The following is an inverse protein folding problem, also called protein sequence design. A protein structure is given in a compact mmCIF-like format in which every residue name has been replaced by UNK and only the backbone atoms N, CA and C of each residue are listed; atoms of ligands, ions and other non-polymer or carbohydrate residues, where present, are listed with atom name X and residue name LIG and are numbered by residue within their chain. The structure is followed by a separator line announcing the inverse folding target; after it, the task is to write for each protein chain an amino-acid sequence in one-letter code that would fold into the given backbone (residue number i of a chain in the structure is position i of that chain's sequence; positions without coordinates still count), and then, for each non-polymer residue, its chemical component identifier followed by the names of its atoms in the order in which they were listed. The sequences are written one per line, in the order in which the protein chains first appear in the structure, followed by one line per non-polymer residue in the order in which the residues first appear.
data_IF_068280743949
#
_entry.id   IF_068280743949
#
_cell.length_a   1.000
_cell.length_b   1.000
_cell.length_c   1.000
_cell.angle_alpha   90.00
_cell.angle_beta   90.00
_cell.angle_gamma   90.00
#
_symmetry.space_group_name_H-M   'P 1'
#
loop_
_entity.id
_entity.type
_entity.pdbx_description
1 polymer ?
#
# COMPACT_ATOMS: atom_id res chain seq x y z
N UNK A 1 25.61 -7.36 -3.15
CA UNK A 1 24.59 -7.70 -4.53
C UNK A 1 23.46 -5.95 -4.46
N UNK A 2 24.01 -5.33 -3.67
CA UNK A 2 23.08 -4.25 -3.88
C UNK A 2 23.96 -2.86 -4.73
N UNK A 3 25.08 -2.60 -4.47
CA UNK A 3 25.52 -1.20 -4.90
C UNK A 3 25.54 -1.88 -6.80
N UNK A 4 25.52 -2.94 -7.26
CA UNK A 4 25.88 -2.74 -8.77
C UNK A 4 24.43 -2.47 -9.24
N UNK A 5 23.35 -2.70 -8.93
CA UNK A 5 21.96 -2.68 -9.02
C UNK A 5 21.86 -1.09 -9.34
N UNK A 6 22.21 -0.40 -8.10
CA UNK A 6 22.65 1.19 -7.99
C UNK A 6 23.43 1.73 -8.96
N UNK A 7 24.26 1.30 -9.01
CA UNK A 7 25.49 1.58 -10.30
C UNK A 7 24.63 1.86 -11.63
N UNK A 8 23.62 0.59 -12.22
CA UNK A 8 23.13 0.03 -13.29
C UNK A 8 22.08 1.52 -13.37
N UNK A 9 21.15 1.75 -12.30
CA UNK A 9 20.01 3.04 -12.61
C UNK A 9 20.90 4.39 -12.76
N UNK A 10 21.73 4.88 -12.02
CA UNK A 10 22.39 5.62 -12.85
C UNK A 10 22.90 5.89 -13.70
N UNK A 11 23.73 4.70 -14.02
CA UNK A 11 24.61 4.73 -15.53
C UNK A 11 23.33 5.15 -16.39
N UNK A 12 21.88 4.18 -16.52
CA UNK A 12 20.57 4.05 -17.32
C UNK A 12 19.98 5.73 -17.13
N UNK A 13 19.71 6.38 -15.85
CA UNK A 13 19.73 7.60 -15.63
C UNK A 13 20.28 8.75 -16.15
N UNK A 14 21.70 8.48 -16.48
CA UNK A 14 22.92 9.55 -17.33
C UNK A 14 22.60 9.34 -18.27
N UNK A 15 22.58 7.76 -19.14
CA UNK A 15 22.18 7.61 -20.75
C UNK A 15 20.91 8.54 -20.97
N UNK A 16 19.74 7.93 -20.44
CA UNK A 16 18.35 9.19 -20.57
C UNK A 16 18.90 10.59 -20.85
N UNK A 17 19.09 11.03 -19.67
CA UNK A 17 19.35 12.49 -19.61
C UNK A 17 20.55 12.93 -20.69
N UNK A 18 21.37 12.43 -21.33
CA UNK A 18 22.47 12.73 -22.31
C UNK A 18 21.52 12.39 -23.48
N UNK A 19 20.50 11.15 -23.90
CA UNK A 19 19.56 10.98 -25.00
C UNK A 19 18.57 12.24 -25.07
N UNK A 20 18.01 12.78 -24.30
CA UNK A 20 17.29 13.98 -23.71
C UNK A 20 18.39 15.40 -24.12
N UNK A 21 19.43 15.65 -23.88
CA UNK A 21 20.16 16.70 -24.14
C UNK A 21 20.50 16.20 -25.43
N UNK A 22 20.80 15.29 -26.22
CA UNK A 22 21.13 15.12 -27.95
C UNK A 22 20.21 15.57 -28.66
N UNK A 23 18.84 15.10 -28.12
CA UNK A 23 17.93 15.50 -29.15
C UNK A 23 17.12 16.62 -28.83
N UNK A 24 17.80 17.62 -28.06
CA UNK A 24 17.14 19.05 -27.86
C UNK A 24 18.72 19.61 -28.56
N UNK A 25 19.38 19.45 -28.27
CA UNK A 25 20.61 19.64 -29.36
C UNK A 25 20.66 19.86 -30.83
N UNK A 26 20.11 18.80 -30.90
CA UNK A 26 20.02 18.35 -32.70
C UNK A 26 18.69 18.96 -33.47
N UNK A 27 17.69 19.20 -32.17
CA UNK A 27 16.62 20.39 -32.47
C UNK A 27 16.87 21.58 -32.86
N UNK A 28 18.09 22.16 -31.74
CA UNK A 28 18.61 23.34 -31.73
C UNK A 28 19.20 23.37 -33.32
N UNK A 29 20.34 22.71 -33.42
CA UNK A 29 21.17 23.02 -34.40
C UNK A 29 20.38 22.87 -36.00
N UNK A 30 18.75 22.13 -36.10
CA UNK A 30 18.25 22.14 -37.08
C UNK A 30 17.06 23.25 -37.26
N UNK A 31 17.26 24.36 -36.13
CA UNK A 31 16.32 25.75 -36.45
C UNK A 31 17.22 26.62 -36.88
N UNK A 32 17.17 26.71 -38.25
CA UNK A 32 18.04 27.59 -39.01
C UNK A 32 17.65 29.05 -38.20
N UNK A 33 18.96 30.37 -37.85
CA UNK A 33 18.97 31.21 -37.67
C UNK A 33 18.44 32.23 -38.19
N UNK A 34 17.57 31.83 -39.94
CA UNK A 34 17.21 32.51 -40.70
C UNK A 34 16.05 32.74 -40.21
N UNK A 35 15.01 31.72 -39.63
CA UNK A 35 13.71 31.90 -38.97
C UNK A 35 13.55 32.21 -37.91
N UNK A 36 14.61 33.15 -37.02
CA UNK A 36 14.85 33.56 -35.72
C UNK A 36 14.61 35.15 -35.91
N UNK A 37 15.19 35.64 -37.38
CA UNK A 37 15.37 36.97 -37.81
C UNK A 37 13.70 37.40 -37.96
N UNK A 38 13.77 37.05 -39.35
CA UNK A 38 12.35 36.84 -40.15
C UNK A 38 11.45 36.06 -39.91
N UNK A 39 10.54 36.71 -38.04
CA UNK A 39 9.30 36.22 -37.67
C UNK A 39 7.95 36.21 -38.89
N UNK A 40 8.24 35.50 -39.48
CA UNK A 40 7.12 34.99 -40.48
C UNK A 40 6.25 33.82 -40.65
N UNK A 41 5.60 33.53 -40.37
CA UNK A 41 3.93 32.40 -40.75
C UNK A 41 4.59 30.64 -40.44
N UNK A 42 5.38 30.51 -39.53
CA UNK A 42 4.91 28.89 -39.07
C UNK A 42 4.96 28.63 -37.75
N UNK A 43 4.43 29.55 -36.60
CA UNK A 43 4.35 29.14 -35.45
C UNK A 43 3.71 27.83 -34.90
N UNK A 44 2.46 27.17 -35.70
CA UNK A 44 1.54 26.53 -35.53
C UNK A 44 2.56 25.17 -35.15
N UNK A 45 3.15 24.35 -35.82
CA UNK A 45 3.99 22.96 -35.72
C UNK A 45 4.80 23.24 -34.04
N UNK A 46 5.11 24.56 -33.63
CA UNK A 46 6.29 24.32 -32.20
C UNK A 46 4.88 24.55 -31.15
N UNK A 47 3.62 24.33 -31.54
CA UNK A 47 2.86 24.88 -30.25
C UNK A 47 2.26 23.49 -29.93
N UNK A 48 2.03 22.64 -31.32
CA UNK A 48 1.63 21.35 -31.00
C UNK A 48 2.42 20.31 -30.34
N UNK A 49 4.02 20.58 -30.90
CA UNK A 49 5.05 20.08 -29.91
C UNK A 49 4.89 20.27 -28.23
N UNK A 50 4.98 21.40 -28.45
CA UNK A 50 4.77 21.90 -26.58
C UNK A 50 3.56 21.00 -25.66
N UNK A 51 2.73 21.30 -26.06
CA UNK A 51 1.49 20.88 -26.10
C UNK A 51 1.47 19.36 -25.68
N UNK A 52 1.95 18.29 -27.01
CA UNK A 52 2.04 17.18 -26.74
C UNK A 52 2.94 16.84 -25.30
N UNK A 53 4.18 17.44 -25.19
CA UNK A 53 5.03 17.12 -24.16
C UNK A 53 4.26 17.51 -22.96
N UNK A 54 3.38 18.68 -22.63
CA UNK A 54 2.25 19.09 -21.52
C UNK A 54 1.13 17.21 -21.45
N UNK A 55 0.92 16.88 -22.61
CA UNK A 55 0.15 15.79 -22.33
C UNK A 55 0.74 14.85 -22.15
N UNK A 56 2.02 14.57 -22.16
CA UNK A 56 2.55 13.55 -21.69
C UNK A 56 3.10 13.63 -20.04
N UNK A 57 3.00 15.03 -19.86
CA UNK A 57 3.45 14.98 -18.17
C UNK A 57 1.91 14.78 -17.47
N UNK A 58 0.83 15.04 -18.00
CA UNK A 58 0.06 15.13 -17.07
C UNK A 58 -0.72 13.59 -17.14
N UNK A 59 -0.40 13.01 -18.24
CA UNK A 59 -0.21 11.30 -18.71
C UNK A 59 -0.03 10.71 -17.31
N UNK A 60 1.84 11.43 -17.30
CA UNK A 60 2.37 10.46 -16.47
C UNK A 60 2.23 10.87 -14.86
N UNK A 61 1.78 12.13 -14.79
CA UNK A 61 0.96 12.82 -13.23
C UNK A 61 -0.28 12.04 -13.01
N UNK A 62 -1.13 11.64 -13.93
CA UNK A 62 -2.00 10.87 -13.82
C UNK A 62 -2.06 9.36 -13.11
N UNK A 63 -1.09 8.68 -13.83
CA UNK A 63 -0.34 7.44 -13.59
C UNK A 63 0.04 7.43 -12.25
N UNK A 64 1.37 8.10 -11.52
CA UNK A 64 1.75 8.14 -10.63
C UNK A 64 0.91 8.76 -9.30
N UNK A 65 -0.07 9.67 -9.49
CA UNK A 65 -1.02 10.04 -8.85
C UNK A 65 -2.08 9.15 -8.41
N UNK A 66 -2.39 8.65 -9.13
CA UNK A 66 -3.61 7.31 -8.83
C UNK A 66 -2.64 6.12 -8.63
N UNK A 67 -1.90 5.88 -8.63
CA UNK A 67 -1.45 4.50 -8.11
C UNK A 67 -0.50 4.64 -6.75
N UNK A 68 -0.49 6.00 -6.32
CA UNK A 68 0.07 6.38 -5.13
C UNK A 68 -1.10 6.23 -4.21
N UNK A 69 -2.72 7.29 -4.25
CA UNK A 69 -3.64 7.54 -3.51
C UNK A 69 -4.27 5.92 -3.65
N UNK A 70 -3.95 4.77 -4.60
CA UNK A 70 -4.85 3.55 -4.53
C UNK A 70 -4.11 2.60 -3.41
N UNK A 71 -2.20 2.36 -3.53
CA UNK A 71 -1.63 1.89 -2.71
C UNK A 71 -1.39 2.10 -1.35
N UNK A 72 -2.22 3.87 -1.00
CA UNK A 72 -2.50 4.15 0.24
C UNK A 72 -3.84 3.87 0.89
N UNK A 73 -5.08 3.75 -0.17
CA UNK A 73 -6.09 3.46 0.18
C UNK A 73 -6.37 1.84 0.57
N UNK A 74 -5.40 0.91 -0.19
CA UNK A 74 -5.08 -0.72 -0.16
C UNK A 74 -4.37 -0.64 1.41
N UNK A 75 -3.20 -0.05 1.27
CA UNK A 75 -2.32 -0.46 2.73
C UNK A 75 -3.48 -0.11 3.57
N UNK A 76 -4.14 1.11 3.66
CA UNK A 76 -5.30 1.21 5.12
C UNK A 76 -5.78 0.12 5.16
N UNK A 77 -6.51 -0.18 4.26
CA UNK A 77 -7.64 -1.31 3.86
C UNK A 77 -6.75 -2.69 4.43
N UNK A 78 -5.45 -2.97 3.95
CA UNK A 78 -4.97 -4.24 4.86
C UNK A 78 -4.73 -4.26 6.20
N UNK A 79 -4.22 -2.98 7.02
CA UNK A 79 -3.58 -2.95 8.17
C UNK A 79 -5.56 -3.03 9.07
N UNK A 80 -6.50 -2.27 8.73
CA UNK A 80 -7.44 -2.81 9.27
C UNK A 80 -8.21 -4.06 8.91
N UNK A 81 -7.59 -5.06 8.00
CA UNK A 81 -8.62 -6.11 8.14
C UNK A 81 -7.84 -6.79 8.68
N UNK A 82 -6.00 -7.20 8.85
CA UNK A 82 -5.30 -7.45 9.10
C UNK A 82 -5.78 -8.15 10.72
N UNK A 83 -5.78 -9.18 11.38
CA UNK A 83 -6.13 -9.87 12.82
C UNK A 83 -7.03 -7.99 13.61
N UNK A 84 -8.31 -7.85 12.59
CA UNK A 84 -8.93 -6.76 13.63
C UNK A 84 -9.70 -7.28 14.36
N UNK A 85 -9.44 -8.35 14.88
CA UNK A 85 -10.49 -8.46 16.70
C UNK A 85 -9.40 -8.24 17.45
N UNK A 86 -8.27 -7.89 17.48
CA UNK A 86 -7.23 -7.04 18.15
C UNK A 86 -7.29 -5.78 17.80
N UNK A 87 -7.53 -4.67 19.11
CA UNK A 87 -7.53 -3.83 19.20
C UNK A 87 -5.46 -2.76 18.74
N UNK A 88 -6.06 -1.40 18.03
CA UNK A 88 -4.49 -1.14 17.97
C UNK A 88 -3.29 -0.86 18.89
N UNK A 89 -4.54 -0.92 20.33
CA UNK A 89 -3.12 -0.83 21.73
C UNK A 89 -3.45 -2.34 21.56
N UNK A 90 -3.43 -3.66 21.36
CA UNK A 90 -3.33 -5.33 21.46
C UNK A 90 -2.36 -5.01 20.61
N UNK A 91 -2.70 -4.59 19.42
CA UNK A 91 -1.18 -4.93 18.28
C UNK A 91 0.18 -4.36 18.74
N UNK A 92 -0.21 -3.00 19.21
CA UNK A 92 0.80 -2.64 19.98
C UNK A 92 1.97 -2.88 21.11
N UNK A 93 0.94 -3.46 21.81
CA UNK A 93 1.60 -4.22 23.73
C UNK A 93 1.64 -5.57 23.35
N UNK A 94 0.85 -6.53 22.91
CA UNK A 94 1.53 -7.61 22.12
C UNK A 94 2.98 -8.20 21.67
N UNK A 95 3.77 -8.77 22.33
CA UNK A 95 5.70 -8.67 22.05
C UNK A 95 5.51 -10.27 21.66
N UNK A 96 5.83 -10.22 19.68
CA UNK A 96 6.42 -11.04 19.28
C UNK A 96 7.63 -11.68 19.17
N UNK A 97 7.84 -13.05 19.98
CA UNK A 97 9.25 -13.49 20.23
C UNK A 97 9.73 -14.66 19.36
N UNK A 98 10.76 -14.60 18.47
CA UNK A 98 10.63 -16.17 17.66
C UNK A 98 11.11 -16.97 18.79
N UNK A 99 11.13 -18.15 18.64
CA UNK A 99 11.90 -19.13 19.64
C UNK A 99 11.91 -20.64 18.60
N UNK A 100 12.29 -20.28 17.53
CA UNK A 100 12.98 -20.89 16.59
C UNK A 100 14.61 -21.80 16.49
N UNK A 101 14.83 -21.86 17.91
CA UNK A 101 16.27 -21.89 17.98
C UNK A 101 16.68 -23.65 18.02
N UNK A 102 17.33 -24.37 17.03
CA UNK A 102 17.50 -25.51 16.67
C UNK A 102 18.45 -25.84 17.41
N UNK A 103 19.27 -25.48 18.74
CA UNK A 103 20.18 -25.65 19.53
C UNK A 103 19.86 -25.85 20.68
N UNK A 104 18.11 -25.21 21.15
CA UNK A 104 17.59 -25.07 22.21
C UNK A 104 16.38 -26.61 22.37
N UNK A 105 16.64 -27.28 23.07
CA UNK A 105 15.43 -28.35 23.50
C UNK A 105 14.34 -27.48 23.62
N UNK A 106 13.24 -28.63 23.25
CA UNK A 106 11.79 -27.52 23.47
C UNK A 106 11.43 -27.68 24.88
N UNK A 107 11.80 -28.34 25.96
CA UNK A 107 12.01 -28.28 27.19
C UNK A 107 12.52 -26.71 27.76
N UNK A 108 13.65 -26.50 27.09
CA UNK A 108 14.55 -25.31 27.80
C UNK A 108 13.93 -24.27 27.10
N UNK A 109 13.33 -23.98 25.97
CA UNK A 109 12.35 -23.15 25.30
C UNK A 109 10.68 -22.95 26.62
N UNK A 110 10.34 -24.22 26.95
CA UNK A 110 9.03 -23.90 28.00
C UNK A 110 9.36 -22.97 29.13
N UNK A 111 11.18 -23.83 29.75
CA UNK A 111 11.35 -23.14 31.34
C UNK A 111 11.74 -21.60 30.84
N UNK A 112 12.06 -21.21 29.62
CA UNK A 112 12.13 -19.45 29.22
C UNK A 112 10.94 -18.84 28.92
N UNK A 113 9.89 -19.24 28.29
CA UNK A 113 8.53 -18.67 28.80
C UNK A 113 8.01 -18.67 29.89
N UNK A 114 7.98 -19.87 31.12
CA UNK A 114 7.72 -19.77 32.22
C UNK A 114 8.59 -18.80 32.90
N UNK A 115 9.69 -18.81 32.54
CA UNK A 115 10.34 -17.58 33.47
C UNK A 115 9.83 -16.10 32.77
N UNK A 116 9.18 -16.12 31.84
CA UNK A 116 8.45 -14.57 31.25
C UNK A 116 7.57 -14.37 31.79
N UNK A 117 6.63 -15.36 31.77
CA UNK A 117 5.34 -14.96 32.43
C UNK A 117 5.43 -14.47 34.29
N UNK A 118 6.51 -15.23 35.06
CA UNK A 118 6.64 -14.19 36.07
C UNK A 118 6.93 -12.57 36.47
N UNK A 119 6.59 -11.91 35.03
CA UNK A 119 6.85 -10.74 35.62
C UNK A 119 5.69 -9.68 35.32
N UNK A 120 5.23 -8.95 36.68
CA UNK A 120 3.58 -8.51 36.53
C UNK A 120 2.84 -7.84 35.46
N UNK A 121 3.95 -7.42 34.82
CA UNK A 121 3.73 -6.54 33.65
C UNK A 121 3.35 -7.48 32.33
N UNK A 122 3.13 -9.08 32.82
CA UNK A 122 2.44 -9.86 31.18
C UNK A 122 1.32 -10.01 31.98
N UNK A 123 0.43 -10.16 31.33
CA UNK A 123 -0.97 -10.69 31.12
C UNK A 123 -1.46 -11.74 30.40
N UNK A 124 -0.89 -12.74 29.59
CA UNK A 124 -1.19 -13.58 29.09
C UNK A 124 -0.11 -13.85 27.86
N UNK A 125 0.46 -14.67 28.10
CA UNK A 125 1.19 -15.69 26.90
C UNK A 125 0.32 -16.91 26.27
N UNK A 126 0.63 -16.78 24.65
CA UNK A 126 -0.01 -17.52 23.89
C UNK A 126 1.27 -18.08 23.19
N UNK A 127 1.31 -19.45 23.28
CA UNK A 127 2.51 -20.48 22.31
C UNK A 127 2.00 -20.69 21.11
N UNK A 128 2.89 -21.02 19.84
CA UNK A 128 2.56 -21.54 18.57
C UNK A 128 3.84 -22.37 18.30
N UNK A 129 3.51 -23.05 17.24
CA UNK A 129 4.34 -23.44 16.00
C UNK A 129 5.16 -22.47 14.85
N UNK A 130 4.23 -21.82 14.73
CA UNK A 130 4.76 -20.70 13.59
C UNK A 130 4.40 -19.20 14.17
N UNK A 131 4.72 -17.95 12.94
CA UNK A 131 4.49 -16.65 13.55
C UNK A 131 2.71 -16.97 12.78
N UNK A 132 1.77 -16.37 13.82
CA UNK A 132 0.71 -16.61 12.73
C UNK A 132 0.51 -15.30 11.88
N UNK A 133 2.03 -14.21 11.59
CA UNK A 133 1.45 -13.25 11.00
C UNK A 133 2.55 -13.60 9.20
N UNK A 134 2.90 -14.94 9.62
CA UNK A 134 3.95 -15.45 8.70
C UNK A 134 3.56 -16.29 7.79
N UNK A 135 2.66 -16.98 8.65
CA UNK A 135 2.18 -18.15 7.73
C UNK A 135 0.88 -18.85 8.88
N UNK A 136 0.27 -20.02 8.12
CA UNK A 136 -0.38 -20.75 8.50
C UNK A 136 -0.08 -22.55 8.61
N UNK A 137 -0.45 -23.22 9.39
CA UNK A 137 0.22 -24.55 10.04
C UNK A 137 -0.39 -25.80 8.57
N UNK A 138 -1.41 -25.20 7.74
CA UNK A 138 -2.07 -26.20 6.56
C UNK A 138 -2.87 -25.30 5.66
N UNK A 139 -3.04 -25.74 4.12
CA UNK A 139 -4.30 -25.43 3.43
C UNK A 139 -5.18 -26.70 3.21
N UNK A 140 -5.21 -27.51 3.50
CA UNK A 140 -6.12 -28.66 3.42
C UNK A 140 -7.01 -29.40 3.93
N UNK A 141 -8.44 -30.14 4.12
CA UNK A 141 -8.29 -30.93 4.64
C UNK A 141 -9.61 -31.87 3.67
N UNK A 142 -9.78 -33.28 4.06
CA UNK A 142 -10.47 -33.79 3.22
C UNK A 142 -12.09 -33.77 4.34
N UNK A 143 -13.43 -34.12 3.01
CA UNK A 143 -14.36 -34.47 3.66
C UNK A 143 -14.81 -35.84 3.63
N UNK A 144 -14.12 -36.32 3.63
CA UNK A 144 -14.54 -38.14 3.09
C UNK A 144 -12.97 -38.69 3.47
N UNK A 145 -13.41 -39.61 4.51
CA UNK A 145 -11.94 -40.16 4.76
C UNK A 145 -11.27 -41.17 3.53
N UNK A 146 -10.08 -41.09 3.32
CA UNK A 146 -9.56 -41.88 2.39
C UNK A 146 -9.70 -41.45 0.76
N UNK A 147 -10.69 -40.15 0.62
CA UNK A 147 -11.19 -40.36 -0.66
C UNK A 147 -10.34 -39.04 -0.92
N UNK A 148 -9.05 -38.93 -1.87
CA UNK A 148 -8.24 -38.15 -2.90
C UNK A 148 -9.01 -36.72 -3.23
N UNK A 149 -10.39 -37.36 -4.23
CA UNK A 149 -11.29 -36.42 -4.80
C UNK A 149 -12.06 -35.43 -3.49
N UNK A 150 -11.74 -35.45 -2.09
CA UNK A 150 -12.59 -35.12 -1.57
C UNK A 150 -12.07 -33.72 -0.74
N UNK A 151 -10.90 -33.44 -1.51
CA UNK A 151 -9.55 -32.32 -0.68
C UNK A 151 -10.66 -30.99 -0.75
N UNK A 152 -10.99 -30.44 0.49
CA UNK A 152 -10.96 -29.02 0.65
C UNK A 152 -9.94 -28.03 0.87
N UNK A 153 -10.19 -27.00 0.10
CA UNK A 153 -8.95 -25.96 0.20
C UNK A 153 -9.30 -24.72 1.43
N UNK A 154 -8.65 -24.80 2.17
CA UNK A 154 -9.18 -24.01 3.94
C UNK A 154 -7.99 -23.85 4.20
N UNK A 155 -7.74 -22.75 4.98
CA UNK A 155 -6.55 -22.23 5.71
C UNK A 155 -6.50 -23.26 7.25
N UNK A 156 -5.14 -23.96 7.23
CA UNK A 156 -5.97 -24.79 9.13
C UNK A 156 -5.07 -24.27 9.82
N UNK A 157 -5.04 -24.13 11.17
CA UNK A 157 -4.17 -23.16 11.88
C UNK A 157 -4.36 -24.05 13.11
N UNK A 158 -3.32 -24.46 13.65
CA UNK A 158 -3.12 -25.09 15.06
C UNK A 158 -2.83 -24.04 16.17
N UNK A 159 -4.03 -24.01 16.84
CA UNK A 159 -4.37 -23.01 18.19
C UNK A 159 -4.24 -23.62 19.40
N UNK A 160 -3.12 -22.74 20.40
CA UNK A 160 -3.62 -23.38 21.79
C UNK A 160 -4.96 -22.91 22.60
N UNK A 161 -5.23 -23.36 23.91
CA UNK A 161 -6.47 -23.47 23.77
C UNK A 161 -7.08 -21.93 24.56
N UNK A 162 -5.81 -21.05 24.69
CA UNK A 162 -6.08 -19.73 24.98
C UNK A 162 -6.49 -18.61 23.53
N UNK A 163 -6.38 -19.57 22.91
CA UNK A 163 -5.70 -18.61 21.64
C UNK A 163 -7.14 -17.49 21.36
N UNK A 164 -8.33 -18.09 21.19
CA UNK A 164 -9.88 -17.43 21.04
C UNK A 164 -9.54 -15.82 21.89
N UNK A 165 -9.03 -16.17 23.30
CA UNK A 165 -9.57 -15.54 24.12
C UNK A 165 -8.41 -14.57 23.97
N UNK A 166 -7.16 -15.05 23.84
CA UNK A 166 -6.03 -13.86 23.78
C UNK A 166 -5.94 -13.07 22.43
N UNK A 167 -6.22 -13.34 20.91
CA UNK A 167 -6.78 -12.84 20.14
C UNK A 167 -8.38 -11.83 19.94
N UNK A 168 -9.00 -12.11 20.69
CA UNK A 168 -10.32 -11.97 21.29
C UNK A 168 -10.91 -12.01 19.98
N UNK A 169 -11.27 -13.69 19.56
CA UNK A 169 -12.52 -13.72 18.67
C UNK A 169 -13.10 -14.66 19.13
N UNK A 170 -14.22 -13.76 19.29
CA UNK A 170 -15.79 -14.62 19.58
C UNK A 170 -16.34 -15.98 19.08
N UNK A 171 -16.68 -16.88 19.93
CA UNK A 171 -16.80 -18.09 19.47
C UNK A 171 -19.05 -17.46 18.67
N UNK A 172 -18.90 -17.83 18.10
CA UNK A 172 -20.66 -17.51 17.75
C UNK A 172 -21.88 -18.69 17.52
N UNK A 173 -21.15 -19.95 16.96
CA UNK A 173 -22.32 -20.96 17.47
C UNK A 173 -21.17 -22.27 17.95
N UNK A 174 -21.54 -23.25 18.87
CA UNK A 174 -20.91 -24.26 19.46
C UNK A 174 -19.77 -23.55 20.74
N UNK A 175 -18.99 -24.25 20.92
CA UNK A 175 -17.79 -24.15 21.69
C UNK A 175 -16.07 -24.09 21.30
N UNK A 176 -15.68 -23.51 21.72
CA UNK A 176 -13.74 -24.12 21.99
C UNK A 176 -13.60 -24.76 21.49
N UNK A 177 -12.05 -25.18 21.04
CA UNK A 177 -11.37 -26.44 20.87
C UNK A 177 -10.86 -26.75 22.67
N UNK A 178 -11.26 -28.20 22.88
CA UNK A 178 -10.71 -28.72 23.94
C UNK A 178 -9.91 -29.71 23.78
N UNK A 179 -9.89 -30.70 22.37
CA UNK A 179 -8.89 -31.83 22.67
C UNK A 179 -8.74 -31.56 20.72
N UNK A 180 -7.56 -32.36 20.50
CA UNK A 180 -6.78 -32.63 19.48
C UNK A 180 -8.26 -33.46 18.13
N UNK A 181 -9.31 -33.79 18.63
CA UNK A 181 -10.38 -34.33 17.41
C UNK A 181 -11.63 -32.95 17.05
N UNK A 182 -11.19 -31.59 17.78
CA UNK A 182 -12.17 -30.56 17.80
C UNK A 182 -11.62 -29.84 16.70
N UNK A 183 -12.59 -29.19 15.47
CA UNK A 183 -12.45 -28.41 14.88
C UNK A 183 -13.03 -26.98 15.29
N UNK A 184 -12.55 -25.87 15.22
CA UNK A 184 -13.25 -24.69 14.57
C UNK A 184 -12.95 -24.06 13.30
N UNK A 185 -14.39 -23.83 12.72
CA UNK A 185 -14.08 -23.30 11.53
C UNK A 185 -14.59 -21.82 11.66
N UNK A 186 -14.55 -20.77 10.87
CA UNK A 186 -14.88 -19.52 10.87
C UNK A 186 -16.09 -19.36 9.89
N UNK A 187 -17.38 -17.85 10.47
CA UNK A 187 -18.60 -17.93 9.57
C UNK A 187 -18.28 -17.62 8.08
N UNK A 188 -16.77 -17.71 7.75
CA UNK A 188 -16.96 -17.19 6.35
C UNK A 188 -16.75 -18.58 5.48
N UNK A 189 -16.35 -19.31 5.59
CA UNK A 189 -16.43 -21.21 5.47
C UNK A 189 -17.92 -21.61 5.47
N UNK A 190 -18.74 -21.28 6.76
CA UNK A 190 -19.99 -21.55 6.92
C UNK A 190 -21.06 -21.06 6.37
N UNK A 191 -20.62 -19.76 6.10
CA UNK A 191 -21.51 -18.76 4.54
C UNK A 191 -21.58 -19.68 3.77
N UNK A 192 -20.39 -19.95 2.81
CA UNK A 192 -20.62 -20.65 1.73
C UNK A 192 -21.07 -21.90 1.62
N UNK A 193 -20.93 -22.64 2.69
CA UNK A 193 -21.79 -24.05 2.39
C UNK A 193 -23.19 -23.90 2.85
N UNK A 194 -23.77 -22.43 3.00
CA UNK A 194 -25.06 -22.71 3.21
C UNK A 194 -25.98 -23.49 4.32
N UNK A 195 -25.69 -24.37 5.10
CA UNK A 195 -25.45 -25.29 5.50
C UNK A 195 -25.08 -25.27 7.25
N UNK A 196 -25.48 -25.93 8.55
CA UNK A 196 -25.05 -26.13 10.01
C UNK A 196 -23.74 -26.81 9.34
N UNK A 197 -22.80 -26.50 10.07
CA UNK A 197 -21.72 -27.31 9.97
C UNK A 197 -21.21 -28.26 11.18
N UNK A 198 -21.58 -27.64 12.61
CA UNK A 198 -21.50 -28.34 13.74
C UNK A 198 -21.84 -29.82 13.79
N UNK A 199 -21.11 -30.32 14.24
CA UNK A 199 -20.75 -32.27 14.40
C UNK A 199 -20.81 -32.58 12.58
N UNK A 200 -20.33 -31.74 11.94
CA UNK A 200 -19.58 -32.65 10.63
C UNK A 200 -18.06 -33.23 10.97
N UNK A 201 -17.80 -33.51 10.09
CA UNK A 201 -16.50 -34.54 10.32
C UNK A 201 -15.45 -34.48 9.31
N UNK A 202 -14.56 -33.74 9.70
CA UNK A 202 -13.37 -33.78 8.63
C UNK A 202 -11.91 -34.39 8.45
N UNK A 203 -11.23 -34.35 7.97
CA UNK A 203 -9.64 -35.52 8.16
C UNK A 203 -8.37 -34.98 7.59
N UNK A 204 -7.44 -35.12 7.81
CA UNK A 204 -6.17 -35.21 7.33
C UNK A 204 -5.92 -36.38 6.89
N UNK A 205 -4.42 -36.49 6.83
CA UNK A 205 -3.55 -37.51 6.61
C UNK A 205 -3.31 -38.34 8.07
N UNK A 206 -3.58 -38.29 9.00
CA UNK A 206 -3.34 -38.56 10.57
C UNK A 206 -4.32 -38.33 11.11
N UNK A 207 -5.26 -37.19 11.17
CA UNK A 207 -6.57 -37.18 12.02
C UNK A 207 -7.42 -36.84 11.84
N UNK A 208 -8.48 -37.42 12.83
CA UNK A 208 -10.29 -37.52 12.48
C UNK A 208 -10.65 -36.40 13.48
N UNK A 209 -11.20 -35.08 12.61
CA UNK A 209 -12.02 -33.99 13.07
C UNK A 209 -13.08 -33.67 13.21
N UNK A 210 -13.89 -33.20 13.90
CA UNK A 210 -15.20 -32.81 14.24
C UNK A 210 -15.04 -31.23 14.69
N UNK A 211 -16.01 -30.85 13.54
CA UNK A 211 -16.57 -29.39 14.04
C UNK A 211 -17.04 -29.18 15.42
N UNK A 212 -16.75 -28.20 16.18
CA UNK A 212 -17.20 -28.58 17.75
C UNK A 212 -17.86 -26.85 17.49
N UNK A 213 -17.34 -25.68 17.20
CA UNK A 213 -18.11 -25.25 16.69
C UNK A 213 -17.51 -23.60 16.06
N UNK A 214 -18.28 -22.44 16.04
CA UNK A 214 -17.83 -21.67 14.70
C UNK A 214 -17.24 -20.11 15.44
N UNK A 215 -16.35 -19.67 14.41
CA UNK A 215 -15.72 -18.02 15.38
C UNK A 215 -16.70 -17.06 14.11
N UNK A 216 -15.95 -15.77 14.80
CA UNK A 216 -16.15 -14.80 13.73
C UNK A 216 -14.83 -14.74 12.76
N UNK A 217 -15.51 -14.56 11.71
CA UNK A 217 -14.14 -14.26 10.79
C UNK A 217 -13.31 -13.90 11.45
N UNK A 218 -12.10 -14.26 10.51
CA UNK A 218 -10.75 -14.13 10.86
C UNK A 218 -9.54 -13.78 9.44
N UNK A 219 -8.65 -13.21 9.71
CA UNK A 219 -8.18 -13.25 8.79
C UNK A 219 -6.58 -12.68 8.74
N UNK A 220 -5.56 -13.53 8.49
CA UNK A 220 -4.41 -13.38 8.82
C UNK A 220 -2.75 -13.25 7.55
N UNK A 221 -3.85 -13.14 6.17
CA UNK A 221 -3.27 -12.84 4.94
C UNK A 221 -4.42 -11.94 4.36
N UNK A 222 -4.14 -11.15 3.79
CA UNK A 222 -4.72 -10.61 2.52
C UNK A 222 -4.82 -11.19 0.96
N UNK A 223 -3.92 -11.91 1.05
CA UNK A 223 -3.59 -12.87 -0.84
C UNK A 223 -4.15 -13.95 -0.73
N UNK A 224 -4.14 -14.66 0.78
CA UNK A 224 -4.88 -16.08 0.45
C UNK A 224 -6.48 -15.74 0.36
N UNK A 225 -6.69 -16.53 -1.07
CA UNK A 225 -8.21 -16.58 -1.86
C UNK A 225 -8.59 -17.40 -1.31
N UNK A 226 -8.28 -18.70 0.15
CA UNK A 226 -8.88 -19.94 -0.24
C UNK A 226 -9.98 -19.69 1.43
N UNK A 227 -10.57 -18.62 1.66
CA UNK A 227 -11.44 -18.30 2.18
C UNK A 227 -12.25 -19.14 3.03
N UNK A 228 -11.65 -18.75 4.42
CA UNK A 228 -12.03 -19.20 5.88
C UNK A 228 -10.74 -19.73 6.75
N UNK A 229 -10.93 -20.21 8.23
CA UNK A 229 -10.56 -20.53 8.69
C UNK A 229 -10.50 -22.19 9.28
N UNK A 230 -9.47 -22.44 9.57
CA UNK A 230 -10.20 -23.87 10.12
C UNK A 230 -9.33 -24.22 11.62
N UNK A 231 -9.57 -24.24 12.51
CA UNK A 231 -8.44 -24.15 13.95
C UNK A 231 -8.69 -25.52 14.35
N UNK A 232 -7.48 -26.16 14.62
CA UNK A 232 -7.22 -27.32 15.53
C UNK A 232 -6.17 -27.23 16.79
N UNK A 233 -6.31 -28.08 17.68
CA UNK A 233 -5.42 -27.51 18.70
C UNK A 233 -3.90 -28.04 18.29
N UNK A 234 -3.10 -26.96 19.06
CA UNK A 234 -2.06 -27.30 18.90
C UNK A 234 -1.50 -27.88 20.32
N UNK A 235 -0.59 -28.36 20.03
CA UNK A 235 0.28 -29.38 21.10
C UNK A 235 2.01 -28.30 21.57
N UNK A 236 1.86 -27.99 22.54
CA UNK A 236 3.27 -26.72 22.87
C UNK A 236 4.27 -27.98 23.85
N UNK A 237 4.08 -29.07 23.74
CA UNK A 237 4.85 -30.41 24.67
C UNK A 237 5.67 -30.87 23.59
N UNK A 238 4.92 -31.15 21.84
CA UNK A 238 6.04 -31.47 20.92
C UNK A 238 6.64 -30.17 20.01
N UNK A 239 6.08 -29.32 20.34
CA UNK A 239 7.47 -28.17 19.71
C UNK A 239 6.94 -26.72 20.10
N UNK A 240 7.67 -26.02 20.02
CA UNK A 240 7.77 -24.60 20.74
C UNK A 240 8.59 -23.53 19.53
N UNK A 241 7.29 -22.72 18.04
CA UNK A 241 8.52 -21.90 17.64
C UNK A 241 8.72 -20.76 17.98
N UNK A 242 7.20 -20.54 18.30
CA UNK A 242 6.48 -18.94 18.75
C UNK A 242 6.02 -18.57 19.62
N UNK A 243 6.39 -17.62 20.81
CA UNK A 243 5.91 -16.59 21.61
C UNK A 243 5.26 -15.66 21.67
N UNK A 244 3.84 -15.32 22.13
CA UNK A 244 3.31 -14.18 22.09
C UNK A 244 3.08 -13.30 23.49
N UNK A 245 3.08 -12.74 23.77
CA UNK A 245 3.50 -12.20 24.84
C UNK A 245 2.49 -10.51 25.04
N UNK A 246 1.45 -11.05 25.74
CA UNK A 246 0.58 -9.69 26.36
C UNK A 246 0.60 -9.12 27.39
N UNK A 247 1.03 -7.30 27.26
CA UNK A 247 1.64 -7.02 28.41
C UNK A 247 0.74 -6.03 28.70
N UNK A 248 0.52 -5.49 29.92
CA UNK A 248 0.19 -3.60 30.24
C UNK A 248 0.80 -2.62 29.93
N UNK A 249 0.33 -1.95 29.19
CA UNK A 249 1.12 -0.48 28.42
C UNK A 249 2.33 -0.01 29.13
N UNK A 250 1.77 -0.11 30.21
CA UNK A 250 2.33 1.30 31.04
C UNK A 250 3.64 0.28 31.32
N UNK A 251 3.97 -1.23 31.58
CA UNK A 251 4.95 -2.03 31.82
C UNK A 251 5.28 -2.36 30.58
N UNK A 252 5.58 -2.96 29.83
CA UNK A 252 5.45 -2.81 28.01
C UNK A 252 6.89 -2.93 28.24
N UNK A 253 8.03 -1.70 28.33
CA UNK A 253 9.32 -1.25 28.29
C UNK A 253 9.74 -2.54 29.18
N UNK A 254 9.32 -2.80 30.73
CA UNK A 254 9.73 -3.22 31.37
C UNK A 254 10.05 -4.80 31.42
N UNK A 255 8.92 -5.08 30.91
CA UNK A 255 8.88 -6.68 30.54
C UNK A 255 9.52 -7.06 29.16
N UNK A 256 9.88 -6.06 28.29
CA UNK A 256 10.93 -6.54 27.07
C UNK A 256 11.87 -6.47 27.63
N UNK A 257 12.51 -5.73 28.90
CA UNK A 257 13.65 -5.51 29.46
C UNK A 257 13.73 -6.60 30.09
N UNK A 258 12.82 -7.18 30.82
CA UNK A 258 13.09 -8.65 31.64
C UNK A 258 13.62 -9.49 30.56
N UNK A 259 12.06 -9.81 30.00
CA UNK A 259 12.57 -10.82 28.47
C UNK A 259 13.88 -10.85 27.77
N UNK A 260 14.33 -10.10 27.37
CA UNK A 260 16.06 -9.44 27.00
C UNK A 260 16.90 -10.37 28.33
N UNK A 261 16.61 -10.05 29.28
CA UNK A 261 17.74 -9.97 30.51
C UNK A 261 17.94 -12.22 30.51
N UNK A 262 16.56 -12.72 30.36
CA UNK A 262 16.34 -13.99 30.43
C UNK A 262 16.85 -15.05 29.41
N UNK A 263 16.68 -13.97 28.02
CA UNK A 263 17.51 -14.33 26.63
C UNK A 263 18.86 -13.98 26.63
N UNK A 264 19.69 -12.95 26.91
CA UNK A 264 20.49 -13.18 27.32
C UNK A 264 21.82 -14.14 27.93
N UNK A 265 20.79 -14.55 29.23
CA UNK A 265 21.23 -15.92 30.12
C UNK A 265 21.23 -17.62 29.65
N UNK A 266 19.97 -17.51 28.35
CA UNK A 266 19.91 -18.99 28.19
C UNK A 266 20.44 -18.76 26.34
N UNK A 267 20.31 -17.67 25.84
CA UNK A 267 21.02 -17.88 23.83
C UNK A 267 22.34 -17.20 24.16
N UNK A 268 23.17 -17.71 23.03
CA UNK A 268 24.68 -17.16 22.49
C UNK A 268 25.09 -15.44 22.85
N UNK A 269 25.45 -15.03 22.82
CA UNK A 269 25.37 -13.73 22.57
C UNK A 269 25.24 -12.82 21.45
N UNK A 270 25.78 -14.06 20.38
CA UNK A 270 25.59 -13.61 18.47
C UNK A 270 24.41 -13.31 18.01
N UNK A 271 23.70 -13.81 18.86
CA UNK A 271 21.90 -14.09 18.58
C UNK A 271 21.27 -12.37 18.77
N UNK A 272 20.62 -12.13 17.60
CA UNK A 272 20.27 -10.20 17.69
C UNK A 272 18.81 -10.64 18.93
N UNK A 273 18.94 -9.33 19.46
CA UNK A 273 17.14 -9.27 19.82
C UNK A 273 16.32 -8.92 19.14
N UNK A 274 15.29 -10.45 18.95
CA UNK A 274 14.24 -10.13 18.61
C UNK A 274 12.91 -10.24 18.72
N UNK A 275 12.82 -9.37 20.13
CA UNK A 275 12.14 -9.07 20.54
C UNK A 275 10.91 -7.30 19.56
N UNK A 276 10.11 -8.34 19.28
CA UNK A 276 9.12 -6.98 18.58
C UNK A 276 7.92 -6.54 19.01
N UNK A 277 7.34 -5.87 18.79
CA UNK A 277 5.89 -5.64 18.67
C UNK A 277 4.65 -6.70 17.31
N UNK A 278 3.66 -7.17 17.96
CA UNK A 278 2.65 -7.83 16.77
C UNK A 278 2.56 -6.75 15.91
N UNK A 279 2.73 -5.24 16.20
CA UNK A 279 2.69 -4.28 14.84
C UNK A 279 3.78 -4.22 13.95
N UNK A 280 4.80 -4.64 15.03
CA UNK A 280 6.64 -4.50 13.77
C UNK A 280 6.20 -5.66 12.89
N UNK A 281 5.81 -6.85 13.52
CA UNK A 281 5.65 -8.11 12.80
C UNK A 281 4.85 -7.95 11.33
N UNK A 282 3.65 -7.23 11.71
CA UNK A 282 2.85 -7.10 10.26
C UNK A 282 3.06 -6.08 9.69
N UNK A 283 4.10 -4.95 10.04
CA UNK A 283 4.68 -4.17 8.92
C UNK A 283 5.85 -4.46 8.56
N UNK A 284 6.45 -5.81 9.24
CA UNK A 284 7.74 -6.67 8.30
C UNK A 284 7.02 -7.20 7.08
N UNK A 285 6.03 -8.11 7.31
CA UNK A 285 5.26 -8.88 6.56
C UNK A 285 4.71 -8.29 5.32
N UNK A 286 4.27 -7.15 5.94
CA UNK A 286 3.96 -5.74 4.85
C UNK A 286 4.74 -4.84 3.79
N UNK A 287 6.51 -5.20 4.59
CA UNK A 287 7.37 -4.40 4.18
C UNK A 287 7.73 -3.83 2.41
N UNK A 288 7.63 -5.05 1.80
CA UNK A 288 7.37 -4.83 0.49
C UNK A 288 6.24 -3.77 -0.19
N UNK A 289 5.26 -3.63 0.17
CA UNK A 289 4.22 -2.86 -0.02
C UNK A 289 4.63 -1.43 0.69
N UNK A 290 4.79 -1.35 1.69
CA UNK A 290 4.88 -0.31 2.06
C UNK A 290 6.36 0.66 1.49
N UNK A 291 7.75 -0.37 0.93
CA UNK A 291 8.48 0.12 0.39
C UNK A 291 7.82 0.61 -0.94
N UNK A 292 7.42 -0.06 -1.87
CA UNK A 292 6.42 0.16 -3.36
C UNK A 292 5.92 1.60 -3.10
N UNK A 293 4.83 1.77 -1.84
CA UNK A 293 4.19 2.97 -1.80
C UNK A 293 4.72 4.03 -1.40
N UNK A 294 6.25 4.32 -0.67
CA UNK A 294 6.91 5.06 -0.67
C UNK A 294 7.55 5.64 -2.04
N UNK A 295 8.41 4.37 -2.73
CA UNK A 295 8.94 4.82 -3.70
C UNK A 295 7.92 5.64 -4.85
N UNK A 296 6.43 4.96 -5.22
CA UNK A 296 5.68 5.57 -6.42
C UNK A 296 5.39 6.68 -5.47
N UNK A 297 5.15 7.11 -3.94
CA UNK A 297 4.55 8.56 -3.83
C UNK A 297 6.05 9.80 -3.64
N UNK A 298 7.32 9.21 -3.93
CA UNK A 298 8.28 9.81 -4.16
C UNK A 298 7.78 10.45 -5.75
N UNK A 299 7.58 9.32 -6.94
CA UNK A 299 7.79 9.45 -8.06
C UNK A 299 6.30 10.37 -8.18
N UNK A 300 5.64 9.95 -7.68
CA UNK A 300 3.98 11.25 -7.76
C UNK A 300 4.45 12.43 -7.46
N UNK A 301 5.04 12.92 -6.02
CA UNK A 301 5.40 13.72 -5.98
C UNK A 301 6.02 14.91 -6.79
N UNK A 302 7.02 13.97 -7.78
CA UNK A 302 8.10 14.56 -8.73
C UNK A 302 7.96 14.96 -9.99
N UNK A 303 7.01 13.93 -10.53
CA UNK A 303 5.87 14.14 -11.22
C UNK A 303 4.77 15.25 -11.36
N UNK A 304 3.95 15.73 -10.08
CA UNK A 304 3.27 16.57 -9.71
C UNK A 304 4.14 18.36 -10.11
N UNK A 305 5.64 17.95 -9.30
CA UNK A 305 6.35 18.84 -9.70
C UNK A 305 6.51 19.42 -11.16
N UNK A 306 7.27 18.22 -11.66
CA UNK A 306 7.50 18.88 -13.14
C UNK A 306 6.35 19.02 -13.89
N UNK A 307 5.15 18.60 -13.70
CA UNK A 307 3.95 18.95 -14.41
C UNK A 307 3.66 20.18 -14.38
N UNK A 308 3.80 20.93 -13.05
CA UNK A 308 3.61 22.33 -12.51
C UNK A 308 4.22 23.21 -13.20
N UNK A 309 5.51 22.97 -13.05
CA UNK A 309 6.63 23.63 -14.21
C UNK A 309 6.26 24.01 -15.23
N UNK A 310 6.06 23.05 -16.10
CA UNK A 310 5.78 22.38 -17.23
C UNK A 310 4.27 23.46 -17.68
N UNK A 311 3.53 23.52 -16.80
CA UNK A 311 2.19 24.12 -17.37
C UNK A 311 2.65 25.84 -16.80
N UNK A 312 3.56 25.87 -15.87
CA UNK A 312 3.69 27.03 -15.47
C UNK A 312 4.81 27.90 -16.69
N UNK A 313 5.71 27.68 -17.22
CA UNK A 313 6.43 27.80 -18.14
C UNK A 313 5.87 28.12 -19.30
N UNK A 314 4.83 27.23 -19.88
CA UNK A 314 4.03 27.12 -20.83
C UNK A 314 3.25 28.55 -20.58
N UNK A 315 2.51 28.91 -19.81
CA UNK A 315 1.75 30.09 -19.44
C UNK A 315 2.93 31.44 -19.66
N UNK A 316 3.56 31.27 -19.41
CA UNK A 316 4.64 32.22 -19.67
C UNK A 316 4.85 32.97 -21.30
N UNK A 317 5.42 31.34 -21.13
CA UNK A 317 5.17 31.60 -23.27
C UNK A 317 4.43 32.24 -23.92
N UNK A 318 3.23 31.69 -23.36
CA UNK A 318 2.13 32.02 -24.15
C UNK A 318 1.52 33.39 -23.31
N UNK A 319 1.74 33.80 -22.73
CA UNK A 319 1.01 35.20 -21.57
C UNK A 319 2.37 36.10 -22.75
N UNK A 320 3.38 36.10 -23.02
CA UNK A 320 4.46 37.03 -23.43
C UNK A 320 3.79 36.96 -24.96
N UNK A 321 3.78 36.09 -25.20
CA UNK A 321 2.99 36.27 -27.44
C UNK A 321 2.08 36.86 -27.43
N UNK A 322 0.94 36.74 -25.99
CA UNK A 322 -0.02 37.72 -26.37
C UNK A 322 -0.51 38.55 -25.21
N UNK A 323 0.63 38.98 -25.09
CA UNK A 323 0.35 40.15 -24.43
C UNK A 323 -0.13 41.38 -25.33
N UNK A 324 -0.19 41.94 -26.59
CA UNK A 324 -1.13 42.53 -27.20
C UNK A 324 -2.47 42.24 -27.34
N UNK A 325 -2.63 41.12 -27.56
CA UNK A 325 -4.32 40.53 -27.29
C UNK A 325 -4.61 40.43 -25.46
N UNK A 326 -4.49 40.72 -24.66
CA UNK A 326 -4.41 40.82 -23.55
C UNK A 326 -4.78 42.53 -23.39
N UNK A 327 -3.80 43.71 -23.54
CA UNK A 327 -3.80 44.63 -23.52
C UNK A 327 -4.76 45.16 -23.98
N UNK A 328 -5.22 45.03 -25.54
CA UNK A 328 -6.80 45.42 -26.50
C UNK A 328 -7.80 44.78 -25.33
N UNK A 329 -7.85 43.77 -25.13
CA UNK A 329 -8.75 43.25 -24.29
C UNK A 329 -8.93 43.81 -22.93
N UNK A 330 -8.02 44.00 -22.29
CA UNK A 330 -8.36 44.79 -21.13
C UNK A 330 -8.91 46.59 -21.23
N UNK A 331 -8.53 47.08 -22.14
CA UNK A 331 -8.41 48.78 -22.65
C UNK A 331 -10.38 48.24 -23.02
N UNK A 332 -10.75 47.36 -23.90
CA UNK A 332 -11.98 47.39 -24.68
C UNK A 332 -12.84 47.04 -23.03
N UNK A 333 -12.31 46.80 -21.60
CA UNK A 333 -13.22 46.68 -20.47
C UNK A 333 -13.39 45.00 -20.30
N UNK A 334 -12.35 44.25 -20.84
CA UNK A 334 -12.81 42.76 -20.22
C UNK A 334 -12.39 42.33 -19.17
N UNK A 335 -12.57 41.76 -18.01
CA UNK A 335 -12.82 41.20 -16.66
C UNK A 335 -11.82 40.19 -16.76
N UNK A 336 -10.77 40.31 -15.51
CA UNK A 336 -9.49 39.25 -15.60
C UNK A 336 -10.05 37.53 -15.31
N UNK A 337 -11.12 37.41 -14.87
CA UNK A 337 -11.84 35.70 -15.38
C UNK A 337 -12.13 35.58 -16.85
N UNK A 338 -12.25 36.52 -17.70
CA UNK A 338 -12.56 36.36 -19.04
C UNK A 338 -10.92 36.04 -19.82
N UNK A 339 -9.85 36.86 -19.10
CA UNK A 339 -8.39 36.63 -19.03
C UNK A 339 -7.94 35.49 -19.09
N UNK A 340 -8.40 35.09 -17.78
CA UNK A 340 -7.89 33.91 -16.79
C UNK A 340 -8.35 32.62 -17.74
N UNK A 341 -10.03 32.41 -18.51
CA UNK A 341 -10.33 31.78 -18.78
C UNK A 341 -9.66 31.06 -20.56
N UNK A 342 -9.46 32.04 -21.26
CA UNK A 342 -8.77 32.30 -22.11
C UNK A 342 -7.46 31.49 -22.53
N UNK A 343 -6.65 31.31 -20.93
CA UNK A 343 -5.35 30.78 -21.32
C UNK A 343 -5.72 29.48 -20.60
N UNK A 344 -6.66 29.31 -19.62
CA UNK A 344 -7.03 27.96 -18.83
C UNK A 344 -7.52 26.97 -19.66
N UNK A 345 -8.08 27.00 -20.51
CA UNK A 345 -9.14 26.63 -21.55
C UNK A 345 -8.33 25.48 -22.75
N UNK A 346 -6.92 25.65 -22.36
CA UNK A 346 -6.15 24.56 -23.28
C UNK A 346 -5.88 23.80 -22.43
N UNK A 347 -5.66 24.15 -21.21
CA UNK A 347 -4.73 23.44 -20.35
C UNK A 347 -5.68 22.36 -19.54
N UNK A 348 -6.98 22.98 -19.72
CA UNK A 348 -8.18 21.89 -19.01
C UNK A 348 -8.57 21.02 -20.25
N UNK A 349 -8.23 21.42 -21.32
CA UNK A 349 -8.95 20.57 -22.60
C UNK A 349 -7.83 19.38 -22.31
N UNK A 350 -6.49 19.77 -22.41
CA UNK A 350 -5.31 18.73 -22.35
C UNK A 350 -5.51 17.53 -21.35
N UNK A 351 -5.78 18.30 -19.66
CA UNK A 351 -6.05 17.89 -18.38
C UNK A 351 -7.05 16.85 -18.92
N UNK A 352 -8.00 17.23 -19.29
CA UNK A 352 -9.72 16.23 -19.58
C UNK A 352 -9.34 14.55 -20.40
N UNK A 353 -8.21 15.28 -21.42
CA UNK A 353 -8.21 14.34 -22.91
C UNK A 353 -6.90 13.11 -22.07
N UNK A 354 -5.94 13.86 -21.46
CA UNK A 354 -5.37 12.85 -20.94
C UNK A 354 -6.17 12.01 -19.71
N UNK A 355 -6.41 12.46 -19.04
CA UNK A 355 -7.32 11.78 -18.03
C UNK A 355 -8.69 10.78 -18.89
N UNK A 356 -8.88 11.17 -19.68
CA UNK A 356 -9.43 10.09 -20.84
C UNK A 356 -8.76 8.73 -21.30
N UNK A 357 -7.72 9.08 -21.43
CA UNK A 357 -6.98 8.00 -21.77
C UNK A 357 -6.35 7.17 -20.61
N UNK A 358 -5.87 8.01 -19.50
CA UNK A 358 -4.81 7.29 -18.59
C UNK A 358 -6.33 6.58 -17.45
N UNK A 359 -7.31 6.89 -17.29
CA UNK A 359 -8.14 5.83 -16.07
C UNK A 359 -8.57 5.13 -16.84
N UNK A 360 -9.08 4.79 -17.82
CA UNK A 360 -9.44 3.57 -18.14
C UNK A 360 -7.95 2.27 -18.74
N UNK A 361 -6.69 3.04 -18.50
CA UNK A 361 -5.72 2.31 -18.76
C UNK A 361 -5.32 1.94 -17.20
N UNK A 362 -5.39 2.59 -16.51
CA UNK A 362 -5.09 2.24 -14.58
C UNK A 362 -5.90 1.36 -14.13
N UNK A 363 -7.47 1.78 -14.79
CA UNK A 363 -8.43 0.70 -14.36
C UNK A 363 -8.13 -0.40 -14.43
N UNK A 364 -8.17 -0.47 -15.85
CA UNK A 364 -7.28 -2.19 -15.93
C UNK A 364 -6.43 -2.57 -15.27
N UNK A 365 -5.32 -1.88 -14.64
CA UNK A 365 -3.99 -2.34 -14.23
C UNK A 365 -4.62 -3.08 -12.45
N UNK A 366 -5.89 -1.96 -12.09
CA UNK A 366 -6.10 -2.00 -10.51
C UNK A 366 -7.19 -3.25 -10.80
N UNK A 367 -7.70 -3.69 -11.85
CA UNK A 367 -8.58 -4.79 -11.88
C UNK A 367 -7.38 -6.27 -12.03
N UNK A 368 -6.76 -6.17 -12.19
CA UNK A 368 -5.58 -7.10 -12.43
C UNK A 368 -4.93 -6.84 -10.56
N UNK A 369 -4.81 -5.89 -10.50
CA UNK A 369 -3.80 -5.91 -9.41
C UNK A 369 -5.28 -6.51 -8.04
N UNK A 370 -6.03 -6.10 -8.39
CA UNK A 370 -7.80 -6.86 -7.27
C UNK A 370 -7.47 -8.18 -6.95
N UNK A 371 -7.15 -8.99 -7.90
CA UNK A 371 -7.60 -10.04 -8.21
C UNK A 371 -6.27 -10.93 -7.19
N UNK A 372 -5.27 -10.15 -6.73
CA UNK A 372 -3.97 -10.50 -5.93
C UNK A 372 -4.71 -10.47 -4.31
N UNK A 373 -5.94 -9.59 -4.09
CA UNK A 373 -6.40 -9.56 -2.97
C UNK A 373 -7.86 -9.73 -2.47
N UNK A 374 -7.51 -10.23 -0.82
CA UNK A 374 -8.93 -10.83 -0.95
C UNK A 374 -9.77 -9.64 -0.53
N UNK A 375 -9.11 -8.50 0.01
CA UNK A 375 -10.05 -7.50 0.59
C UNK A 375 -9.42 -6.04 -0.42
N UNK A 376 -10.20 -5.51 -1.03
CA UNK A 376 -9.48 -4.60 -1.91
C UNK A 376 -10.18 -3.14 -1.45
N UNK A 377 -9.72 -2.02 -1.65
CA UNK A 377 -10.31 -0.48 -1.26
C UNK A 377 -11.24 -0.64 -2.11
N UNK A 378 -12.39 0.52 -2.11
CA UNK A 378 -13.65 1.17 -2.43
C UNK A 378 -12.98 1.86 -3.79
N UNK A 379 -12.70 1.55 -5.07
CA UNK A 379 -12.79 2.46 -6.40
C UNK A 379 -13.76 2.83 -7.02
N UNK A 380 -14.56 2.82 -6.37
CA UNK A 380 -16.24 3.79 -6.36
C UNK A 380 -15.94 5.13 -6.96
N UNK A 381 -16.74 6.02 -8.13
CA UNK A 381 -17.37 7.20 -8.45
C UNK A 381 -16.43 8.53 -7.72
N UNK A 382 -16.11 8.23 -6.73
CA UNK A 382 -15.57 9.32 -5.10
C UNK A 382 -14.03 9.18 -5.51
N UNK A 383 -13.82 7.94 -5.66
CA UNK A 383 -11.94 7.79 -5.81
C UNK A 383 -11.51 8.44 -6.84
N UNK A 384 -12.02 8.07 -8.31
CA UNK A 384 -11.73 8.89 -9.10
C UNK A 384 -11.93 10.57 -9.55
N UNK A 385 -12.99 10.46 -8.91
CA UNK A 385 -13.42 12.14 -9.05
C UNK A 385 -12.63 12.73 -8.14
N UNK A 386 -12.25 12.68 -6.78
CA UNK A 386 -11.11 13.15 -5.74
C UNK A 386 -9.42 12.93 -6.40
N UNK A 387 -9.57 12.39 -7.11
CA UNK A 387 -8.23 12.55 -7.89
C UNK A 387 -8.06 13.29 -9.09
N UNK A 388 -9.07 13.52 -9.57
CA UNK A 388 -9.40 14.52 -10.60
C UNK A 388 -9.42 16.25 -10.30
N UNK A 389 -10.15 15.94 -9.37
CA UNK A 389 -10.18 17.44 -8.54
C UNK A 389 -9.24 17.71 -7.93
N UNK A 390 -8.28 17.07 -7.41
CA UNK A 390 -7.16 17.53 -6.56
C UNK A 390 -6.13 17.68 -7.86
N UNK A 391 -5.44 17.20 -8.60
CA UNK A 391 -4.64 17.30 -9.62
C UNK A 391 -5.28 18.78 -10.45
N UNK A 392 -6.79 18.44 -10.98
CA UNK A 392 -6.93 19.61 -11.91
C UNK A 392 -7.13 21.21 -11.03
N UNK A 393 -7.49 21.14 -9.44
CA UNK A 393 -7.26 22.26 -8.32
C UNK A 393 -5.79 22.44 -8.41
N UNK A 394 -5.30 21.97 -8.36
CA UNK A 394 -3.34 22.02 -8.19
C UNK A 394 -3.24 22.92 -9.40
N UNK A 395 -3.41 22.36 -11.13
CA UNK A 395 -3.07 23.34 -12.11
C UNK A 395 -3.55 24.19 -11.95
N UNK A 396 -5.08 24.55 -11.83
CA UNK A 396 -5.96 25.80 -11.76
C UNK A 396 -5.28 26.57 -10.99
N UNK A 397 -5.00 26.09 -9.69
CA UNK A 397 -4.17 27.42 -8.64
C UNK A 397 -2.48 28.04 -9.55
N UNK A 398 -1.94 26.76 -10.14
CA UNK A 398 -0.80 27.68 -10.50
C UNK A 398 -1.42 28.35 -12.02
N UNK A 399 -2.02 28.19 -12.54
CA UNK A 399 -2.48 28.95 -13.93
C UNK A 399 -3.20 30.45 -13.11
N UNK A 400 -3.57 30.66 -12.21
CA UNK A 400 -4.59 31.68 -11.75
C UNK A 400 -3.08 32.74 -11.19
N UNK A 401 -2.05 31.79 -10.14
CA UNK A 401 -1.17 32.53 -9.86
C UNK A 401 -0.39 33.20 -10.76
N UNK A 402 -0.23 32.48 -11.78
CA UNK A 402 0.53 33.18 -12.78
C UNK A 402 -0.10 34.27 -13.73
N UNK A 403 -0.82 34.39 -14.29
CA UNK A 403 -2.31 35.47 -14.67
C UNK A 403 -2.54 36.62 -13.76
N UNK A 404 -3.09 36.00 -12.59
CA UNK A 404 -3.14 37.74 -11.61
C UNK A 404 -1.15 38.39 -11.87
N UNK A 405 -0.29 36.91 -11.83
CA UNK A 405 0.75 38.68 -11.35
C UNK A 405 0.99 39.21 -12.75
N UNK A 406 0.29 39.17 -14.07
CA UNK A 406 0.95 39.54 -15.50
C UNK A 406 -0.64 40.73 -15.66
N UNK A 407 -1.44 40.19 -14.77
CA UNK A 407 -2.66 40.91 -15.06
C UNK A 407 -2.44 42.38 -14.27
N UNK A 408 -1.50 42.27 -13.14
CA UNK A 408 -1.03 43.45 -12.62
C UNK A 408 -0.46 44.70 -13.08
N UNK A 409 0.06 43.70 -14.43
CA UNK A 409 1.19 44.89 -15.09
C UNK A 409 0.44 45.96 -16.37
N UNK A 410 1.20 47.15 -15.88
CA UNK A 410 0.40 48.20 -16.79
C UNK A 410 0.32 48.26 -18.23
N UNK A 411 -0.79 48.23 -18.77
CA UNK A 411 -0.75 48.16 -20.10
C UNK A 411 -0.30 49.30 -20.57
N UNK A 412 -0.35 50.33 -20.25
CA UNK A 412 0.36 51.62 -20.74
C UNK A 412 1.97 51.04 -21.04
N UNK A 413 2.89 50.64 -20.17
CA UNK A 413 3.79 50.50 -20.33
C UNK A 413 4.35 48.69 -21.41
N UNK A 414 3.42 47.90 -21.99
CA UNK A 414 3.56 46.79 -22.75
C UNK A 414 3.45 47.35 -23.94
N UNK A 415 2.67 48.49 -24.22
CA UNK A 415 2.34 49.43 -25.56
C UNK A 415 3.72 50.11 -25.94
N UNK A 416 3.98 51.29 -25.20
CA UNK A 416 5.50 51.96 -24.86
C UNK A 416 6.39 51.60 -25.53
N UNK A 417 6.91 50.23 -25.21
CA UNK A 417 7.83 49.35 -25.71
C UNK A 417 8.32 48.74 -26.84
N UNK A 418 7.67 49.50 -27.55
CA UNK A 418 8.03 49.53 -29.48
C UNK A 418 8.62 50.60 -29.71
#
# INVERSE_FOLDING_TARGET
MQGKHILQYIVFLALLCMAVCLLVSVRIRRSSIQTGIYGGQKRRGKQWGRNFMLGVQFFICWIFVTLTVSLFLQSGKVTETLFHTLSQEDKETILSIPLDYPFLENKEKQEMVERFRQHVGVKDILLSDISYTHGISGNLLMTEKGNDNSWIDINVMCVPLNFFTFMNIPITEGRTIRTKKDLVMDEVWQKRQKRDIIGMNFYDWTSDFTVCGVCAPFQTDVHNHNGGFAFTLYDSSEYVGHCYVKCYPEQQKAVIKWIETIRREVLPENIPSQVRTFQDDLYEVQALEYILKDIISFFAIVSIIITLLGVYSSITLDTERRQKEVAIRKVNGAGICSIIWLFARLYLILLVATAAIAFPLIYVVLQLWKQMYTVFFNDGILYWGSIFWGVTLLTVITIIFKILRIARLNPAEVIKNE
#
